data_IF_767906903468
#
_entry.id   IF_767906903468
#
_cell.length_a   1.000
_cell.length_b   1.000
_cell.length_c   1.000
_cell.angle_alpha   90.00
_cell.angle_beta   90.00
_cell.angle_gamma   90.00
#
_symmetry.space_group_name_H-M   'P 1'
#
loop_
_entity.id
_entity.type
_entity.pdbx_description
1 polymer ?
#
# COMPACT_ATOMS: atom_id res chain seq x y z
N UNK A 1 -0.64 -11.73 -89.71
CA UNK A 1 -0.50 -10.28 -89.28
C UNK A 1 -0.04 -9.93 -87.66
N UNK A 2 0.87 -10.38 -86.85
CA UNK A 2 2.14 -9.18 -86.60
C UNK A 2 1.50 -9.19 -84.79
N UNK A 3 2.66 -9.37 -84.49
CA UNK A 3 4.09 -9.30 -84.00
C UNK A 3 4.66 -10.10 -82.56
N UNK A 4 5.53 -10.38 -82.28
CA UNK A 4 6.33 -10.94 -80.98
C UNK A 4 6.61 -9.51 -80.34
N UNK A 5 6.63 -9.41 -79.00
CA UNK A 5 8.02 -8.65 -78.36
C UNK A 5 8.03 -9.33 -76.70
N UNK A 6 9.19 -9.90 -76.86
CA UNK A 6 9.55 -9.51 -75.26
C UNK A 6 10.15 -8.44 -74.59
N UNK A 7 10.46 -8.71 -73.17
CA UNK A 7 10.57 -7.53 -72.79
C UNK A 7 11.05 -7.62 -71.37
N UNK A 8 12.05 -8.26 -71.27
CA UNK A 8 12.93 -7.93 -69.70
C UNK A 8 13.20 -6.64 -69.23
N UNK A 9 12.77 -6.16 -67.84
CA UNK A 9 13.31 -5.67 -66.95
C UNK A 9 13.66 -6.27 -65.74
N UNK A 10 15.17 -6.40 -65.86
CA UNK A 10 16.01 -6.78 -64.96
C UNK A 10 16.32 -5.28 -64.11
N UNK A 11 16.13 -5.13 -62.85
CA UNK A 11 17.00 -4.27 -62.51
C UNK A 11 16.95 -5.07 -60.88
N UNK A 12 18.07 -5.50 -60.19
CA UNK A 12 19.17 -5.32 -58.92
C UNK A 12 19.47 -3.83 -58.33
N UNK A 13 18.90 -3.87 -57.70
CA UNK A 13 19.48 -2.57 -56.45
C UNK A 13 20.06 -3.26 -55.07
N UNK A 14 21.19 -3.74 -54.95
CA UNK A 14 21.70 -3.83 -53.67
C UNK A 14 21.79 -2.63 -52.92
N UNK A 15 21.42 -2.35 -51.54
CA UNK A 15 21.57 -1.41 -50.37
C UNK A 15 21.06 -2.05 -49.50
N UNK A 16 21.91 -2.11 -48.43
CA UNK A 16 22.40 -1.68 -47.14
C UNK A 16 22.39 -2.83 -46.32
N UNK A 17 23.83 -3.55 -46.07
CA UNK A 17 23.95 -4.27 -44.62
C UNK A 17 24.35 -2.38 -43.69
N UNK A 18 23.09 -2.44 -43.10
CA UNK A 18 23.35 -1.36 -41.70
C UNK A 18 23.62 -2.54 -40.32
N UNK A 19 24.89 -2.91 -40.10
CA UNK A 19 25.00 -3.51 -38.64
C UNK A 19 24.17 -2.40 -38.19
N UNK A 20 23.40 -2.25 -37.29
CA UNK A 20 23.80 -1.54 -36.34
C UNK A 20 23.93 -2.47 -34.75
N UNK A 21 24.88 -2.76 -34.49
CA UNK A 21 25.50 -2.75 -33.63
C UNK A 21 25.16 -1.50 -32.60
N UNK A 22 23.72 -1.69 -32.07
CA UNK A 22 24.10 -1.14 -30.61
C UNK A 22 23.80 -1.65 -29.09
N UNK A 23 25.14 -2.18 -28.73
CA UNK A 23 25.37 -2.51 -27.75
C UNK A 23 24.99 -1.19 -27.08
N UNK A 24 24.34 -1.02 -25.40
CA UNK A 24 23.84 0.28 -24.37
C UNK A 24 22.08 0.27 -24.94
N UNK A 25 21.16 0.02 -23.75
CA UNK A 25 20.90 0.03 -22.65
C UNK A 25 20.23 -0.83 -22.11
N UNK A 26 20.23 -1.05 -20.55
CA UNK A 26 19.67 -1.68 -19.97
C UNK A 26 17.78 -0.84 -19.43
N UNK A 27 17.14 -0.57 -20.13
CA UNK A 27 16.27 0.19 -20.15
C UNK A 27 15.44 0.22 -21.42
N UNK A 28 15.22 -0.83 -22.08
CA UNK A 28 13.59 -0.99 -23.31
C UNK A 28 12.77 -0.39 -22.74
N UNK A 29 12.18 0.94 -22.29
CA UNK A 29 11.18 1.68 -21.94
C UNK A 29 10.24 1.49 -23.33
N UNK A 30 8.29 0.87 -22.43
CA UNK A 30 7.79 0.63 -23.65
C UNK A 30 7.69 1.66 -24.58
N UNK A 31 7.71 0.67 -25.94
CA UNK A 31 7.28 1.01 -27.26
C UNK A 31 6.09 1.74 -27.63
N UNK A 32 6.07 3.32 -28.48
CA UNK A 32 4.91 3.77 -28.39
C UNK A 32 3.39 2.89 -28.57
N UNK A 33 3.64 1.96 -29.14
CA UNK A 33 2.85 0.96 -29.69
C UNK A 33 2.22 0.30 -28.29
N UNK A 34 3.02 -0.13 -27.53
CA UNK A 34 3.04 -0.88 -26.60
C UNK A 34 1.98 0.46 -25.50
N UNK A 35 2.51 1.31 -25.21
CA UNK A 35 2.11 2.36 -24.64
C UNK A 35 0.62 2.76 -25.16
N UNK A 36 0.10 2.70 -26.38
CA UNK A 36 -1.13 2.79 -26.72
C UNK A 36 -1.96 2.05 -26.25
N UNK A 37 -1.53 0.34 -26.71
CA UNK A 37 -1.94 -0.33 -26.19
C UNK A 37 -2.87 -0.47 -24.79
N UNK A 38 -1.82 -0.41 -24.05
CA UNK A 38 -1.98 -0.30 -22.29
C UNK A 38 -3.19 1.08 -22.05
N UNK A 39 -3.29 2.04 -22.81
CA UNK A 39 -4.29 3.17 -22.64
C UNK A 39 -5.47 3.05 -23.55
N UNK A 40 -5.19 1.97 -24.59
CA UNK A 40 -7.12 1.61 -24.73
C UNK A 40 -7.52 0.75 -23.50
N UNK A 41 -6.38 -0.16 -23.03
CA UNK A 41 -6.90 -1.57 -22.14
C UNK A 41 -7.19 -0.58 -20.65
N UNK A 42 -6.45 0.36 -20.37
CA UNK A 42 -6.64 0.82 -19.00
C UNK A 42 -7.99 1.90 -18.93
N UNK A 43 -8.41 2.50 -20.58
CA UNK A 43 -9.98 3.01 -20.71
C UNK A 43 -10.94 2.18 -20.49
N UNK A 44 -11.07 0.96 -21.26
CA UNK A 44 -11.35 -0.15 -21.31
C UNK A 44 -12.10 -0.36 -19.99
N UNK A 45 -10.70 -1.33 -19.06
CA UNK A 45 -11.30 -2.02 -17.69
C UNK A 45 -11.17 -0.19 -16.62
N UNK A 46 -10.99 0.99 -16.99
CA UNK A 46 -11.61 1.84 -15.95
C UNK A 46 -10.60 1.73 -15.04
N UNK A 47 -8.92 1.79 -15.17
CA UNK A 47 -7.67 1.67 -14.52
C UNK A 47 -7.34 3.05 -15.07
N UNK A 48 -8.52 4.06 -14.59
CA UNK A 48 -7.77 5.73 -15.38
C UNK A 48 -7.86 6.34 -13.52
N UNK A 49 -7.31 7.31 -13.54
CA UNK A 49 -7.49 8.02 -12.40
C UNK A 49 -8.69 8.89 -12.80
N UNK A 50 -9.35 8.87 -11.86
CA UNK A 50 -10.71 9.67 -11.96
C UNK A 50 -10.26 11.42 -11.42
N UNK A 51 -11.41 11.96 -12.29
CA UNK A 51 -10.86 13.83 -12.14
C UNK A 51 -11.02 14.13 -10.55
N UNK A 52 -10.17 15.09 -10.24
CA UNK A 52 -10.44 15.78 -8.85
C UNK A 52 -11.99 15.53 -8.00
N UNK A 53 -12.28 15.77 -9.19
CA UNK A 53 -13.86 16.07 -8.21
C UNK A 53 -14.84 15.28 -8.21
N UNK A 54 -14.27 14.49 -8.62
CA UNK A 54 -15.20 12.64 -8.90
C UNK A 54 -14.10 11.57 -8.02
N UNK A 55 -12.94 12.36 -7.42
CA UNK A 55 -11.46 11.24 -7.02
C UNK A 55 -11.91 11.21 -5.35
N UNK A 56 -12.53 12.51 -5.03
CA UNK A 56 -12.69 12.75 -3.30
C UNK A 56 -13.54 12.20 -2.39
N UNK A 57 -13.30 11.33 -1.77
CA UNK A 57 -13.61 10.24 -1.12
C UNK A 57 -14.48 11.26 0.18
N UNK A 58 -15.59 11.05 0.94
CA UNK A 58 -15.96 11.80 2.56
C UNK A 58 -14.45 11.82 3.39
N UNK A 59 -13.51 11.28 2.89
CA UNK A 59 -12.18 11.65 3.63
C UNK A 59 -11.29 12.53 3.15
N UNK A 60 -11.42 13.11 1.88
CA UNK A 60 -10.51 14.23 1.72
C UNK A 60 -9.25 12.99 0.41
N UNK A 61 -9.57 11.81 0.30
CA UNK A 61 -8.62 11.12 -0.28
C UNK A 61 -8.67 11.24 -1.80
N UNK A 62 -7.88 12.00 -2.48
CA UNK A 62 -8.10 11.78 -3.63
C UNK A 62 -7.13 10.67 -4.53
N UNK A 63 -7.57 10.63 -5.91
CA UNK A 63 -6.49 9.27 -6.56
C UNK A 63 -7.47 8.23 -7.05
N UNK A 64 -8.86 7.71 -6.71
CA UNK A 64 -10.03 6.70 -7.04
C UNK A 64 -10.01 6.60 -8.36
N UNK A 65 -10.05 5.57 -8.98
CA UNK A 65 -10.36 5.32 -10.29
C UNK A 65 -11.15 5.18 -10.87
N UNK A 66 -11.76 5.31 -12.07
CA UNK A 66 -12.92 5.42 -12.60
C UNK A 66 -13.92 4.08 -12.59
N UNK A 67 -13.30 3.13 -12.25
CA UNK A 67 -13.98 1.78 -12.13
C UNK A 67 -14.04 1.02 -10.46
N UNK A 68 -13.37 1.97 -9.76
CA UNK A 68 -13.85 1.87 -8.35
C UNK A 68 -15.00 3.09 -8.37
N UNK A 69 -15.65 4.37 -9.08
CA UNK A 69 -15.91 5.06 -8.85
C UNK A 69 -17.99 4.72 -9.46
N UNK A 70 -16.97 4.28 -10.71
CA UNK A 70 -18.59 3.30 -11.40
C UNK A 70 -18.21 2.18 -12.72
N UNK A 71 -18.28 0.94 -11.19
CA UNK A 71 -18.40 -0.41 -11.31
C UNK A 71 -19.13 -1.19 -13.05
N UNK A 72 -20.32 -0.26 -12.28
CA UNK A 72 -21.25 -0.39 -13.44
C UNK A 72 -20.99 -0.02 -14.98
N UNK A 73 -20.17 0.90 -14.70
CA UNK A 73 -19.69 1.56 -16.45
C UNK A 73 -18.64 0.40 -16.87
N UNK A 74 -18.01 -0.48 -16.61
CA UNK A 74 -16.28 -0.96 -16.54
C UNK A 74 -16.54 -2.60 -16.46
N UNK A 75 -15.88 -3.42 -17.75
CA UNK A 75 -15.97 -4.42 -16.88
C UNK A 75 -14.95 -4.98 -15.95
N UNK A 76 -15.70 -5.80 -14.81
CA UNK A 76 -14.73 -6.40 -13.63
C UNK A 76 -13.78 -6.82 -13.78
N UNK A 77 -12.56 -6.32 -13.94
CA UNK A 77 -11.06 -7.24 -14.19
C UNK A 77 -11.47 -8.03 -12.49
N UNK A 78 -11.45 -8.91 -12.61
CA UNK A 78 -11.83 -10.11 -11.10
C UNK A 78 -10.16 -9.70 -10.70
N UNK A 79 -10.10 -9.06 -9.57
CA UNK A 79 -9.11 -9.21 -8.68
C UNK A 79 -8.02 -9.97 -9.06
N UNK A 80 -7.15 -10.79 -9.32
CA UNK A 80 -6.44 -11.38 -9.17
C UNK A 80 -5.67 -12.29 -7.71
N UNK A 81 -6.96 -12.62 -7.12
CA UNK A 81 -7.16 -13.53 -5.58
C UNK A 81 -5.76 -14.39 -5.48
N UNK A 82 -4.92 -14.22 -5.15
CA UNK A 82 -4.13 -15.62 -4.95
C UNK A 82 -4.88 -16.52 -4.10
N UNK A 83 -5.59 -16.30 -3.43
CA UNK A 83 -6.25 -17.02 -2.44
C UNK A 83 -8.00 -17.67 -3.43
N UNK A 84 -7.98 -18.88 -3.17
CA UNK A 84 -9.07 -19.80 -3.55
C UNK A 84 -10.61 -19.53 -2.68
N UNK A 85 -11.74 -19.35 -3.35
CA UNK A 85 -12.93 -19.98 -2.50
C UNK A 85 -12.44 -20.48 -1.30
N UNK A 86 -11.92 -21.69 -1.51
CA UNK A 86 -11.70 -23.02 0.01
C UNK A 86 -10.69 -22.58 0.38
N UNK A 87 -9.86 -21.65 0.59
CA UNK A 87 -8.67 -21.06 1.48
C UNK A 87 -9.75 -20.04 2.28
N UNK A 88 -10.65 -19.51 1.51
CA UNK A 88 -11.25 -18.47 2.61
C UNK A 88 -12.12 -18.80 3.36
N UNK A 89 -12.94 -19.76 3.20
CA UNK A 89 -13.75 -20.65 3.56
C UNK A 89 -13.14 -21.28 4.72
N UNK A 90 -11.86 -22.17 4.54
CA UNK A 90 -10.85 -22.58 5.73
C UNK A 90 -11.02 -21.53 6.96
N UNK A 91 -10.49 -20.16 6.08
CA UNK A 91 -9.64 -19.48 7.67
C UNK A 91 -10.51 -18.50 8.01
N UNK A 92 -12.03 -18.61 7.22
CA UNK A 92 -13.42 -18.00 8.48
C UNK A 92 -13.70 -19.32 9.09
N UNK A 93 -13.52 -20.47 9.05
CA UNK A 93 -13.56 -21.46 9.95
C UNK A 93 -12.76 -21.85 11.05
N UNK A 94 -11.85 -21.46 10.79
CA UNK A 94 -10.29 -21.08 11.63
C UNK A 94 -10.79 -19.70 12.77
N UNK A 95 -11.21 -18.96 12.13
CA UNK A 95 -11.55 -17.83 12.68
C UNK A 95 -12.78 -17.93 14.02
N UNK A 96 -13.95 -18.71 12.60
CA UNK A 96 -14.93 -18.74 14.00
C UNK A 96 -14.47 -19.90 14.99
N UNK A 97 -13.51 -20.75 14.76
CA UNK A 97 -12.76 -22.08 15.68
C UNK A 97 -12.10 -21.20 16.76
N UNK A 98 -11.27 -20.17 16.42
CA UNK A 98 -10.67 -19.72 17.47
C UNK A 98 -10.99 -18.68 18.16
N UNK A 99 -12.34 -17.92 18.16
CA UNK A 99 -12.69 -16.85 18.11
C UNK A 99 -12.17 -15.65 17.74
N UNK A 100 -11.49 -15.39 16.80
CA UNK A 100 -11.00 -14.52 16.05
C UNK A 100 -11.71 -13.96 15.24
N UNK A 101 -12.80 -13.40 15.95
CA UNK A 101 -14.43 -13.15 15.32
C UNK A 101 -14.49 -11.58 15.74
N UNK A 102 -14.77 -10.49 15.20
CA UNK A 102 -15.19 -9.48 15.94
C UNK A 102 -16.80 -9.78 16.59
N UNK A 103 -16.66 -8.91 17.96
CA UNK A 103 -18.03 -9.28 19.02
C UNK A 103 -18.71 -8.64 18.21
N UNK A 104 -20.03 -8.92 18.07
CA UNK A 104 -21.45 -7.79 17.95
C UNK A 104 -21.39 -6.42 18.64
N UNK A 105 -21.56 -5.13 18.41
CA UNK A 105 -21.82 -4.05 18.47
C UNK A 105 -21.90 -4.04 19.95
N UNK A 106 -23.17 -4.22 20.63
CA UNK A 106 -23.67 -4.51 21.85
C UNK A 106 -22.76 -5.01 23.01
N UNK A 107 -22.00 -6.14 22.76
CA UNK A 107 -21.02 -6.98 23.66
C UNK A 107 -19.48 -6.15 23.76
N UNK A 108 -19.18 -5.49 22.38
CA UNK A 108 -18.26 -4.74 22.32
C UNK A 108 -17.82 -3.34 23.01
N UNK A 109 -19.60 -2.94 23.02
CA UNK A 109 -19.52 -1.52 23.82
C UNK A 109 -18.72 -1.64 25.31
N UNK A 110 -19.67 -2.70 26.08
CA UNK A 110 -19.02 -2.88 27.31
C UNK A 110 -17.43 -3.22 27.85
N UNK A 111 -16.69 -4.03 26.64
CA UNK A 111 -15.39 -4.49 26.82
C UNK A 111 -14.11 -3.65 26.52
N UNK A 112 -14.45 -3.18 24.94
CA UNK A 112 -13.16 -2.24 24.87
C UNK A 112 -13.67 -0.58 23.98
N UNK A 113 -15.14 -0.25 23.96
CA UNK A 113 -15.35 0.88 23.29
C UNK A 113 -15.34 0.15 21.48
N UNK A 114 -16.35 0.92 21.29
CA UNK A 114 -16.84 0.60 19.47
C UNK A 114 -16.09 -0.59 18.83
N UNK A 115 -16.55 -1.83 18.32
CA UNK A 115 -16.25 -2.43 17.89
C UNK A 115 -14.81 -3.94 17.23
N UNK A 116 -14.26 -3.18 17.61
CA UNK A 116 -13.02 -3.71 18.24
C UNK A 116 -12.56 -5.07 18.79
N UNK A 117 -13.40 -5.51 19.44
CA UNK A 117 -13.31 -6.81 20.38
C UNK A 117 -13.44 -7.81 19.97
N UNK A 118 -12.61 -8.97 19.99
CA UNK A 118 -13.13 -10.19 19.43
C UNK A 118 -13.70 -11.26 20.38
N UNK A 119 -13.87 -12.29 19.61
CA UNK A 119 -15.34 -13.07 20.49
C UNK A 119 -14.31 -13.92 21.38
N UNK A 120 -13.00 -14.09 21.40
CA UNK A 120 -12.13 -15.04 22.25
C UNK A 120 -11.53 -14.16 23.60
N UNK A 121 -11.40 -12.90 23.38
CA UNK A 121 -11.32 -11.62 23.90
C UNK A 121 -12.53 -11.33 25.21
N UNK A 122 -13.97 -11.73 24.74
CA UNK A 122 -14.72 -11.66 25.73
C UNK A 122 -15.19 -12.58 26.36
N UNK A 123 -14.85 -14.19 25.43
CA UNK A 123 -15.27 -15.18 25.99
C UNK A 123 -14.26 -16.15 26.23
N UNK A 124 -13.23 -15.80 27.12
CA UNK A 124 -12.23 -16.62 26.67
C UNK A 124 -12.32 -17.93 27.12
N UNK A 125 -13.37 -18.56 27.77
CA UNK A 125 -13.46 -19.78 28.23
C UNK A 125 -14.43 -20.64 27.23
N UNK A 126 -15.21 -20.01 26.35
CA UNK A 126 -15.80 -20.37 25.05
C UNK A 126 -14.64 -20.79 23.81
N UNK A 127 -13.24 -20.71 24.10
CA UNK A 127 -12.57 -20.77 22.56
C UNK A 127 -11.20 -21.63 23.35
N UNK A 128 -10.49 -22.18 22.09
CA UNK A 128 -9.12 -22.57 22.66
C UNK A 128 -8.43 -21.27 23.11
N UNK A 129 -7.64 -21.89 23.74
CA UNK A 129 -6.34 -20.90 24.40
C UNK A 129 -5.85 -20.86 23.17
N UNK A 130 -5.32 -19.47 22.68
CA UNK A 130 -4.55 -19.25 21.02
C UNK A 130 -3.03 -19.17 22.23
N UNK A 131 -1.89 -19.51 22.21
CA UNK A 131 -0.80 -19.34 22.69
C UNK A 131 -0.49 -17.70 22.78
N UNK A 132 -0.35 -17.06 23.45
CA UNK A 132 -0.16 -15.71 23.67
C UNK A 132 1.42 -15.58 22.99
N UNK A 133 1.26 -14.36 22.33
CA UNK A 133 2.35 -14.20 21.09
C UNK A 133 3.50 -13.47 22.56
N UNK A 134 5.03 -14.03 22.62
CA UNK A 134 5.92 -14.10 23.24
C UNK A 134 5.39 -12.15 23.88
N UNK A 135 4.98 -12.44 25.36
CA UNK A 135 4.56 -10.83 25.58
C UNK A 135 6.07 -10.22 26.35
N UNK A 136 6.22 -9.16 25.85
CA UNK A 136 7.16 -8.15 26.64
C UNK A 136 7.06 -8.60 28.40
N UNK A 137 8.03 -8.89 29.22
CA UNK A 137 8.02 -9.10 30.62
C UNK A 137 7.41 -7.61 31.13
N UNK A 138 6.97 -7.57 32.10
CA UNK A 138 6.38 -5.98 32.79
C UNK A 138 7.58 -5.33 33.21
N UNK A 139 8.99 -6.25 33.39
CA UNK A 139 9.98 -5.22 32.87
C UNK A 139 10.41 -4.45 31.84
N UNK A 140 10.58 -4.80 30.77
CA UNK A 140 10.55 -4.41 29.44
C UNK A 140 9.04 -3.25 29.12
N UNK A 141 7.70 -3.78 29.71
CA UNK A 141 7.06 -2.98 29.70
C UNK A 141 7.11 -1.62 30.20
N UNK A 142 7.89 -1.90 31.64
CA UNK A 142 8.49 -0.45 32.52
C UNK A 142 9.16 0.09 31.98
N UNK A 143 10.47 -0.75 31.25
CA UNK A 143 11.16 0.53 30.84
C UNK A 143 11.01 1.29 29.37
N UNK A 144 9.75 0.21 28.72
CA UNK A 144 9.26 1.47 27.63
C UNK A 144 8.92 2.29 27.89
N UNK A 145 7.49 2.22 29.09
CA UNK A 145 6.49 3.31 29.56
C UNK A 145 7.61 4.46 30.23
N UNK A 146 8.33 4.28 30.77
CA UNK A 146 9.52 4.82 31.18
C UNK A 146 10.30 5.96 30.29
N UNK A 147 10.55 5.24 29.48
CA UNK A 147 11.19 5.60 28.09
C UNK A 147 10.29 6.80 27.68
N UNK A 148 9.12 6.04 27.09
CA UNK A 148 7.97 7.03 26.36
C UNK A 148 7.27 8.43 26.83
N UNK A 149 7.93 8.38 28.80
CA UNK A 149 7.52 9.38 29.21
C UNK A 149 8.75 10.19 29.79
N UNK A 150 9.85 9.99 29.26
CA UNK A 150 11.06 10.74 29.31
C UNK A 150 11.16 11.20 28.14
N UNK A 151 11.06 10.64 26.91
CA UNK A 151 10.92 11.87 25.29
C UNK A 151 9.84 11.83 24.92
N UNK A 152 8.43 12.15 26.03
CA UNK A 152 7.35 12.60 25.16
C UNK A 152 6.64 12.26 24.27
N UNK A 153 6.49 10.69 23.95
CA UNK A 153 6.36 9.13 23.12
C UNK A 153 4.70 8.71 23.62
N UNK A 154 3.94 9.91 24.45
CA UNK A 154 2.82 9.80 25.04
C UNK A 154 1.96 10.41 24.24
N UNK A 155 0.41 10.05 23.76
CA UNK A 155 -0.60 10.49 22.74
C UNK A 155 -0.59 11.54 23.94
N UNK A 156 -1.24 12.48 23.58
CA UNK A 156 -1.73 13.74 24.40
C UNK A 156 -3.06 13.82 24.61
N UNK A 157 -3.79 14.22 25.36
CA UNK A 157 -5.37 13.92 25.41
C UNK A 157 -6.03 14.66 24.20
N UNK A 158 -7.27 14.25 23.18
CA UNK A 158 -7.23 14.69 22.27
C UNK A 158 -8.20 16.12 22.22
N UNK A 159 -8.51 16.52 22.94
CA UNK A 159 -8.97 17.97 23.32
C UNK A 159 -7.59 19.22 23.66
N UNK A 160 -6.91 17.94 24.60
CA UNK A 160 -6.01 18.97 24.59
C UNK A 160 -4.69 19.20 23.23
N UNK A 161 -4.40 18.73 22.56
CA UNK A 161 -4.48 18.41 21.37
C UNK A 161 -4.61 19.23 20.50
N UNK A 162 -6.51 19.29 20.73
CA UNK A 162 -6.82 20.12 19.03
C UNK A 162 -7.05 21.69 20.01
N UNK A 163 -6.64 22.13 21.44
CA UNK A 163 -6.80 23.45 21.19
C UNK A 163 -5.37 23.95 21.07
N UNK A 164 -4.02 22.95 21.25
CA UNK A 164 -2.69 23.46 21.07
C UNK A 164 -1.69 23.64 19.91
N UNK A 165 -2.78 22.60 18.78
CA UNK A 165 -1.79 22.05 17.48
C UNK A 165 -3.23 22.36 16.53
N UNK A 166 -4.71 22.33 16.37
CA UNK A 166 -5.77 22.36 15.52
C UNK A 166 -6.00 20.96 15.11
N UNK A 167 -5.29 19.72 15.46
CA UNK A 167 -4.84 18.21 15.24
C UNK A 167 -5.08 17.71 16.14
N UNK A 168 -6.19 16.83 16.87
CA UNK A 168 -6.32 15.61 17.96
C UNK A 168 -5.47 14.79 17.73
N UNK A 169 -4.89 13.89 18.91
CA UNK A 169 -3.97 12.63 18.96
C UNK A 169 -2.33 13.12 18.60
N UNK A 170 -1.95 14.20 18.92
CA UNK A 170 -0.66 14.71 18.83
C UNK A 170 -0.06 13.96 20.23
N UNK A 171 1.41 13.98 20.03
CA UNK A 171 2.58 13.18 21.17
C UNK A 171 2.88 14.59 21.85
N UNK A 172 2.83 14.37 23.25
CA UNK A 172 3.13 15.15 23.83
C UNK A 172 4.47 15.83 23.87
N UNK A 173 5.65 15.14 22.89
CA UNK A 173 6.75 16.30 23.01
C UNK A 173 6.59 16.76 21.72
N UNK A 174 5.71 16.95 20.51
CA UNK A 174 4.96 17.61 19.70
C UNK A 174 4.43 19.15 20.02
N UNK A 175 3.57 18.55 21.07
CA UNK A 175 2.64 19.84 21.65
C UNK A 175 3.84 20.64 22.83
N UNK A 176 5.13 19.99 23.36
CA UNK A 176 5.37 20.61 24.43
C UNK A 176 6.93 20.15 24.29
N UNK A 177 7.70 20.79 23.15
CA UNK A 177 9.11 20.33 22.74
C UNK A 177 10.18 20.82 23.64
N UNK A 178 9.99 21.83 24.63
CA UNK A 178 10.66 22.20 25.27
C UNK A 178 10.72 21.24 27.16
N UNK A 179 9.92 20.52 26.99
CA UNK A 179 9.65 19.72 28.23
C UNK A 179 10.06 18.47 27.88
N UNK A 180 10.98 18.24 26.77
CA UNK A 180 11.37 16.67 26.37
C UNK A 180 12.43 16.96 25.54
N UNK A 181 13.38 15.82 25.96
CA UNK A 181 14.63 16.22 25.02
C UNK A 181 14.52 15.98 23.58
N UNK A 182 15.13 16.63 22.76
CA UNK A 182 14.97 16.47 21.32
C UNK A 182 16.00 15.08 20.77
N UNK A 183 14.73 14.36 20.14
CA UNK A 183 15.99 12.67 19.98
C UNK A 183 16.80 13.53 18.99
N UNK A 184 18.35 13.44 19.18
CA UNK A 184 18.94 13.64 18.18
C UNK A 184 19.10 12.51 17.14
N UNK A 185 18.81 13.03 15.60
CA UNK A 185 19.11 12.58 14.76
C UNK A 185 20.36 11.89 14.56
N UNK A 186 20.67 10.90 15.04
CA UNK A 186 21.81 10.31 15.15
C UNK A 186 22.29 10.31 13.24
N UNK A 187 22.93 11.25 12.92
CA UNK A 187 23.33 11.20 11.90
C UNK A 187 24.72 9.79 11.42
N UNK A 188 24.63 8.87 10.78
CA UNK A 188 25.21 7.98 10.22
C UNK A 188 26.10 8.67 9.55
N UNK A 189 27.30 8.77 10.21
CA UNK A 189 28.38 9.38 9.59
C UNK A 189 28.94 8.14 8.93
N UNK A 190 28.94 8.33 7.56
CA UNK A 190 28.70 7.58 6.67
C UNK A 190 30.74 8.03 6.65
N UNK A 191 31.06 6.14 6.50
CA UNK A 191 32.90 6.15 6.65
C UNK A 191 33.58 7.09 5.54
N UNK A 192 34.11 8.26 5.78
CA UNK A 192 35.09 9.37 5.38
C UNK A 192 36.13 8.63 5.24
N UNK A 193 36.19 7.39 4.13
CA UNK A 193 38.02 6.83 3.15
C UNK A 193 38.51 7.56 2.83
N UNK A 194 39.38 8.21 4.04
CA UNK A 194 40.90 8.66 4.28
C UNK A 194 41.39 8.38 2.70
N UNK A 195 41.44 8.92 1.86
CA UNK A 195 42.34 8.34 0.64
C UNK A 195 43.58 9.65 0.59
N UNK A 196 44.62 8.74 1.47
CA UNK A 196 46.12 9.65 1.37
C UNK A 196 46.56 9.66 0.18
N UNK A 197 46.94 10.74 0.02
CA UNK A 197 48.05 11.08 -0.94
C UNK A 197 49.26 11.21 -0.60
#
# INVERSE_FOLDING_TARGET
>A
MKTSYSTAIALAISTLIAGHALAADADMGKTREQVQAELVQARATGDITAPDQLSIDYTGRTGAKMNEIFPARYVAVAPVSTKTRADVAAEMKEAKRTGNVAAPTLTSLDYAGYGTAKMNEVFPGRYPAVAAAPTKTRAEVRAELAEAQRTGDLQADNLLSLVVTGVPGNKLNVLYPSHYPVKSRTVSTGNVVAAAY
#
